data_IF_201209601463
#
_entry.id   IF_201209601463
#
_cell.length_a   1.000
_cell.length_b   1.000
_cell.length_c   1.000
_cell.angle_alpha   90.00
_cell.angle_beta   90.00
_cell.angle_gamma   90.00
#
_symmetry.space_group_name_H-M   'P 1'
#
loop_
_entity.id
_entity.type
_entity.pdbx_description
1 polymer ?
#
# COMPACT_ATOMS: atom_id res chain seq x y z
N UNK A 1 -5.15 -38.03 -9.32
CA UNK A 1 -4.27 -36.65 -10.36
C UNK A 1 -5.23 -35.85 -9.44
N UNK A 2 -5.08 -34.64 -8.73
CA UNK A 2 -5.54 -33.35 -8.43
C UNK A 2 -4.75 -32.34 -9.21
N UNK A 3 -5.62 -32.07 -9.81
CA UNK A 3 -5.29 -30.59 -10.67
C UNK A 3 -6.82 -29.83 -10.98
N UNK A 4 -6.77 -28.72 -10.74
CA UNK A 4 -7.53 -27.46 -11.17
C UNK A 4 -8.59 -27.16 -10.85
N UNK A 5 -8.78 -26.83 -9.56
CA UNK A 5 -9.82 -25.85 -8.84
C UNK A 5 -9.62 -25.19 -7.38
N UNK A 6 -8.30 -24.06 -7.29
CA UNK A 6 -8.69 -22.93 -6.39
C UNK A 6 -8.06 -21.94 -7.39
N UNK A 7 -9.12 -21.39 -8.28
CA UNK A 7 -8.81 -20.43 -9.18
C UNK A 7 -9.57 -18.96 -7.80
N UNK A 8 -8.64 -18.98 -6.88
CA UNK A 8 -8.09 -17.96 -6.26
C UNK A 8 -8.16 -17.01 -7.15
N UNK A 9 -9.33 -16.02 -7.12
CA UNK A 9 -8.89 -14.85 -8.19
C UNK A 9 -8.23 -13.97 -7.67
N UNK A 10 -7.11 -13.94 -7.90
CA UNK A 10 -5.95 -12.96 -8.23
C UNK A 10 -6.36 -11.51 -9.53
N UNK A 11 -6.58 -10.30 -8.53
CA UNK A 11 -6.95 -9.03 -8.94
C UNK A 11 -5.13 -8.91 -9.68
N UNK A 12 -5.80 -8.70 -11.12
CA UNK A 12 -4.93 -8.17 -12.21
C UNK A 12 -3.87 -7.35 -12.15
N UNK A 13 -2.68 -7.79 -12.12
CA UNK A 13 -1.74 -6.51 -12.07
C UNK A 13 -0.97 -6.10 -13.16
N UNK A 14 -1.56 -5.30 -13.07
CA UNK A 14 -0.37 -3.80 -14.85
C UNK A 14 1.16 -3.25 -13.96
N UNK A 15 1.69 -3.64 -14.74
CA UNK A 15 3.25 -3.64 -14.21
C UNK A 15 4.16 -3.25 -15.09
N UNK A 16 3.08 -2.23 -16.41
CA UNK A 16 4.06 -1.69 -17.24
C UNK A 16 4.90 -0.57 -17.17
N UNK A 17 6.18 -0.66 -17.12
CA UNK A 17 7.25 0.42 -16.93
C UNK A 17 7.31 0.14 -15.21
N UNK A 18 6.73 -0.66 -14.72
CA UNK A 18 7.08 -0.40 -13.32
C UNK A 18 8.21 -1.40 -12.64
N UNK A 19 7.76 -2.90 -12.96
CA UNK A 19 8.48 -4.31 -12.50
C UNK A 19 8.70 -4.89 -14.24
N UNK A 20 9.47 -5.31 -14.35
CA UNK A 20 9.96 -6.84 -15.22
C UNK A 20 8.74 -7.70 -14.79
N UNK A 21 8.15 -8.46 -13.81
CA UNK A 21 7.35 -8.88 -14.14
C UNK A 21 7.01 -9.29 -12.26
N UNK A 22 5.56 -10.14 -11.91
CA UNK A 22 5.10 -10.08 -10.94
C UNK A 22 5.87 -10.74 -9.64
N UNK A 23 6.85 -11.52 -10.33
CA UNK A 23 8.02 -12.11 -9.20
C UNK A 23 8.64 -11.20 -8.68
N UNK A 24 9.23 -10.47 -9.73
CA UNK A 24 10.02 -9.17 -9.44
C UNK A 24 9.65 -7.91 -8.56
N UNK A 25 8.23 -8.10 -8.46
CA UNK A 25 7.80 -7.12 -7.74
C UNK A 25 7.53 -8.20 -6.31
N UNK A 26 6.87 -9.28 -6.37
CA UNK A 26 7.39 -10.22 -4.63
C UNK A 26 9.07 -9.96 -4.44
N UNK A 27 9.57 -10.19 -4.94
CA UNK A 27 10.58 -10.43 -4.70
C UNK A 27 11.33 -8.51 -3.84
N UNK A 28 10.98 -7.80 -4.53
CA UNK A 28 11.46 -6.25 -3.59
C UNK A 28 10.62 -6.52 -2.80
N UNK A 29 8.93 -6.73 -2.76
CA UNK A 29 8.13 -6.59 -1.38
C UNK A 29 9.46 -7.28 -0.16
N UNK A 30 9.66 -8.76 -0.54
CA UNK A 30 9.86 -9.81 0.36
C UNK A 30 11.39 -8.78 0.98
N UNK A 31 12.36 -8.76 0.14
CA UNK A 31 13.63 -8.05 0.27
C UNK A 31 13.97 -6.63 1.06
N UNK A 32 12.70 -5.66 0.47
CA UNK A 32 12.34 -4.68 1.58
C UNK A 32 11.90 -4.84 2.79
N UNK A 33 11.00 -5.72 2.74
CA UNK A 33 10.17 -6.29 4.56
C UNK A 33 8.78 -5.19 4.18
N UNK A 34 8.51 -5.23 3.02
CA UNK A 34 7.00 -3.84 3.34
C UNK A 34 5.59 -4.66 3.79
N UNK A 35 5.56 -3.52 4.58
CA UNK A 35 4.43 -3.39 5.37
C UNK A 35 3.57 -2.16 4.49
N UNK A 36 1.79 -2.59 5.75
CA UNK A 36 1.24 -1.07 5.32
C UNK A 36 0.37 -1.20 6.62
N UNK A 37 -0.12 0.07 7.11
CA UNK A 37 -1.84 0.28 7.55
C UNK A 37 -2.08 1.21 7.02
N UNK A 38 -3.11 1.49 7.32
CA UNK A 38 -4.11 2.21 6.79
C UNK A 38 -5.01 3.97 8.07
N UNK A 39 -4.72 4.62 7.38
CA UNK A 39 -5.51 5.42 8.80
C UNK A 39 -6.54 6.03 8.07
N UNK A 40 -7.82 6.80 9.06
CA UNK A 40 -8.79 7.81 8.37
C UNK A 40 -7.46 8.93 7.85
N UNK A 41 -8.41 9.75 6.87
CA UNK A 41 -7.52 10.82 6.30
C UNK A 41 -8.64 12.19 6.37
N UNK A 42 -8.39 13.46 7.16
CA UNK A 42 -8.65 14.26 7.89
C UNK A 42 -8.54 15.64 7.33
N UNK A 43 -9.41 16.65 6.61
CA UNK A 43 -9.13 17.73 6.48
C UNK A 43 -9.70 18.66 6.84
N UNK A 44 -9.50 19.71 7.10
CA UNK A 44 -10.17 20.71 7.89
C UNK A 44 -10.53 21.74 6.34
N UNK A 45 -12.24 22.17 6.60
CA UNK A 45 -12.66 22.45 5.94
C UNK A 45 -12.67 24.03 5.68
N UNK A 46 -13.45 24.59 4.65
CA UNK A 46 -13.63 26.06 4.66
C UNK A 46 -13.83 27.02 5.77
N UNK A 47 -14.97 26.12 6.70
CA UNK A 47 -16.02 26.19 7.47
C UNK A 47 -15.24 25.76 9.18
N UNK A 48 -13.84 25.90 8.95
CA UNK A 48 -13.09 25.39 10.47
C UNK A 48 -13.07 24.12 11.04
N UNK A 49 -13.85 23.34 10.37
CA UNK A 49 -14.45 21.85 10.52
C UNK A 49 -13.75 20.96 9.89
N UNK A 50 -13.09 19.70 10.67
CA UNK A 50 -12.32 18.62 10.49
C UNK A 50 -13.68 17.97 10.23
N UNK A 51 -13.10 17.55 8.94
CA UNK A 51 -13.76 15.86 8.17
C UNK A 51 -13.52 15.11 7.81
N UNK A 52 -13.48 13.71 7.57
CA UNK A 52 -12.97 12.59 7.18
C UNK A 52 -13.55 13.17 5.61
N UNK A 53 -12.28 12.78 4.74
CA UNK A 53 -13.00 12.89 3.19
C UNK A 53 -12.06 11.80 2.35
N UNK A 54 -11.56 10.85 3.66
CA UNK A 54 -11.23 9.33 3.12
C UNK A 54 -10.17 8.42 3.76
N UNK A 55 -8.71 8.08 3.53
CA UNK A 55 -7.68 6.95 4.13
C UNK A 55 -6.42 7.35 3.83
N UNK A 56 -5.62 6.94 4.11
CA UNK A 56 -4.18 7.06 4.16
C UNK A 56 -3.83 6.28 4.44
N UNK A 57 -3.60 5.63 3.24
CA UNK A 57 -2.71 3.89 3.14
C UNK A 57 -1.32 4.24 3.50
N UNK A 58 -0.52 3.60 4.27
CA UNK A 58 0.73 4.13 4.49
C UNK A 58 1.41 2.65 4.14
N UNK A 59 2.60 2.58 3.57
CA UNK A 59 3.29 1.61 3.25
C UNK A 59 5.22 2.17 3.56
N UNK A 60 5.72 1.03 4.11
CA UNK A 60 6.49 1.07 4.91
C UNK A 60 7.60 0.11 4.08
N UNK A 61 8.93 0.51 3.33
CA UNK A 61 9.90 -0.61 3.52
C UNK A 61 11.39 -0.58 4.38
N UNK A 62 11.92 -1.34 4.99
CA UNK A 62 13.26 -1.21 5.43
C UNK A 62 14.40 -0.65 4.76
N UNK A 63 15.37 -0.04 5.30
CA UNK A 63 16.61 -0.40 5.16
C UNK A 63 17.28 -1.73 5.54
N UNK A 64 18.21 -1.96 4.77
CA UNK A 64 18.95 -3.43 4.79
C UNK A 64 19.77 -3.36 6.48
N UNK A 65 20.35 -2.24 6.54
CA UNK A 65 20.74 -2.42 8.01
C UNK A 65 19.47 -1.79 8.63
N UNK A 66 19.23 -2.03 9.82
CA UNK A 66 17.88 -1.96 10.75
C UNK A 66 18.36 -0.19 11.38
N UNK A 67 19.88 -0.50 11.79
CA UNK A 67 20.24 0.94 12.52
C UNK A 67 21.34 1.91 11.07
N UNK A 68 20.41 1.57 9.94
CA UNK A 68 21.21 2.93 8.89
C UNK A 68 20.61 4.28 9.48
N UNK A 69 21.13 5.20 9.31
CA UNK A 69 21.10 6.42 9.55
C UNK A 69 21.24 7.39 8.28
N UNK A 70 20.33 7.64 7.43
CA UNK A 70 20.56 8.39 5.80
C UNK A 70 20.86 9.80 5.99
N UNK A 71 22.21 9.72 5.33
CA UNK A 71 22.80 11.70 5.75
C UNK A 71 23.44 12.09 4.19
N UNK A 72 22.84 13.31 3.84
CA UNK A 72 23.05 13.58 2.90
C UNK A 72 22.25 13.08 1.37
N UNK A 73 22.86 12.95 0.52
CA UNK A 73 22.63 11.76 -0.82
C UNK A 73 22.79 10.78 -0.01
N UNK A 74 21.89 10.13 0.37
CA UNK A 74 21.86 8.32 0.91
C UNK A 74 21.38 7.86 -0.35
N UNK A 75 22.05 6.91 -0.87
CA UNK A 75 21.70 5.84 -2.47
C UNK A 75 20.84 4.82 -1.82
N UNK A 76 20.47 4.53 -0.61
CA UNK A 76 19.65 3.37 -0.58
C UNK A 76 18.14 3.96 -0.17
N UNK A 77 18.42 5.19 0.90
CA UNK A 77 17.06 6.19 0.62
C UNK A 77 16.16 6.54 -0.33
N UNK A 78 17.09 6.87 -1.75
CA UNK A 78 17.04 7.16 -3.31
C UNK A 78 16.39 5.37 -3.90
N UNK A 79 16.92 4.62 -3.35
CA UNK A 79 15.98 3.55 -4.20
C UNK A 79 14.85 2.87 -3.63
N UNK A 80 15.01 2.83 -2.32
CA UNK A 80 13.59 2.81 -1.56
C UNK A 80 12.50 3.35 -1.80
N UNK A 81 12.92 4.44 -1.97
CA UNK A 81 11.91 5.79 -2.58
C UNK A 81 11.03 5.67 -3.57
N UNK A 82 12.45 5.01 -4.75
CA UNK A 82 11.73 4.80 -6.31
C UNK A 82 11.32 3.70 -6.33
N UNK A 83 11.44 2.35 -5.40
CA UNK A 83 11.04 1.25 -4.99
C UNK A 83 9.27 1.15 -4.72
N UNK A 84 9.16 1.79 -3.46
CA UNK A 84 7.78 2.40 -3.10
C UNK A 84 7.03 3.50 -4.54
N UNK A 85 7.35 4.30 -4.96
CA UNK A 85 6.96 5.24 -5.83
C UNK A 85 6.58 4.01 -7.23
N UNK A 86 7.32 2.91 -7.82
CA UNK A 86 6.86 1.93 -8.82
C UNK A 86 6.04 1.31 -7.98
N UNK A 87 6.10 0.96 -6.79
CA UNK A 87 4.89 -0.34 -6.12
C UNK A 87 3.59 0.74 -6.31
N UNK A 88 3.66 1.90 -5.87
CA UNK A 88 2.72 2.77 -5.98
C UNK A 88 1.86 2.75 -7.16
N UNK A 89 2.82 3.02 -8.28
CA UNK A 89 2.40 3.25 -9.40
C UNK A 89 1.54 1.88 -9.70
N UNK A 90 1.88 0.24 -9.80
CA UNK A 90 1.47 -0.67 -10.14
C UNK A 90 0.00 -0.41 -9.18
N UNK A 91 -0.24 -0.17 -8.07
CA UNK A 91 -1.64 -0.04 -7.44
C UNK A 91 -2.53 0.84 -7.95
N UNK A 92 -1.91 2.23 -8.86
CA UNK A 92 -3.06 3.11 -9.25
C UNK A 92 -3.08 2.31 -10.93
N UNK A 93 -2.06 1.76 -11.53
CA UNK A 93 -2.79 1.21 -12.73
C UNK A 93 -3.52 0.09 -12.57
N UNK A 94 -3.38 -0.79 -11.79
CA UNK A 94 -4.33 -1.98 -10.77
C UNK A 94 -5.48 -1.87 -10.60
N UNK A 95 -5.75 -1.42 -10.16
CA UNK A 95 -6.82 -0.52 -10.06
C UNK A 95 -7.37 0.63 -10.23
N UNK A 96 -8.61 0.47 -10.84
CA UNK A 96 -9.66 2.21 -11.33
C UNK A 96 -9.42 3.13 -10.34
N UNK A 97 -8.47 2.87 -9.13
CA UNK A 97 -8.23 3.79 -7.56
C UNK A 97 -8.57 5.10 -8.43
N UNK A 98 -9.33 5.73 -8.34
CA UNK A 98 -9.45 7.13 -7.89
C UNK A 98 -8.64 8.05 -8.40
N UNK A 99 -8.64 8.67 -9.63
CA UNK A 99 -7.89 9.06 -10.40
C UNK A 99 -6.76 9.76 -9.15
N UNK A 100 -5.49 9.19 -8.92
CA UNK A 100 -4.26 10.73 -8.13
C UNK A 100 -4.83 12.31 -8.32
N UNK A 101 -5.03 12.69 -7.43
CA UNK A 101 -4.54 14.35 -7.90
C UNK A 101 -3.53 14.34 -8.47
N UNK A 102 -4.02 15.89 -9.53
CA UNK A 102 -3.44 16.62 -10.20
C UNK A 102 -1.77 17.11 -9.72
N UNK A 103 -1.22 16.57 -8.61
CA UNK A 103 0.11 17.09 -8.50
C UNK A 103 0.66 15.24 -7.65
N UNK A 104 0.90 14.31 -8.79
CA UNK A 104 2.26 13.71 -8.54
C UNK A 104 4.02 14.17 -8.27
N UNK A 105 3.18 15.10 -7.16
CA UNK A 105 4.45 15.66 -6.21
C UNK A 105 4.44 14.37 -4.84
N UNK A 106 5.73 13.38 -4.95
CA UNK A 106 5.95 12.23 -4.91
C UNK A 106 5.00 12.41 -2.97
N UNK A 107 3.92 10.91 -2.86
CA UNK A 107 3.54 11.26 -1.47
C UNK A 107 4.78 10.91 -0.38
N UNK A 108 4.48 12.11 0.45
CA UNK A 108 5.36 12.18 1.53
C UNK A 108 5.94 11.11 1.64
N UNK A 109 7.38 11.11 1.27
CA UNK A 109 7.99 10.11 2.17
C UNK A 109 9.02 10.17 3.60
N UNK A 110 9.06 9.77 4.62
CA UNK A 110 9.43 9.78 5.87
C UNK A 110 10.41 8.76 5.71
N UNK A 111 11.35 9.09 6.72
CA UNK A 111 12.12 8.05 7.56
C UNK A 111 11.88 7.93 8.51
N UNK A 112 11.43 6.71 9.26
CA UNK A 112 10.74 6.36 10.72
C UNK A 112 11.58 5.20 11.22
N UNK A 113 11.35 5.62 12.39
CA UNK A 113 12.32 4.50 13.64
C UNK A 113 11.09 4.38 14.70
N UNK A 114 10.08 3.52 14.79
CA UNK A 114 9.22 3.53 15.58
C UNK A 114 9.09 2.16 16.55
N UNK A 115 8.90 2.39 17.51
CA UNK A 115 8.94 1.43 18.65
C UNK A 115 8.38 0.01 18.73
N UNK A 116 7.02 0.29 17.85
CA UNK A 116 6.54 -1.38 17.12
C UNK A 116 7.13 -1.86 16.70
N UNK A 117 7.63 -1.17 15.73
CA UNK A 117 8.81 -2.12 14.65
C UNK A 117 10.46 -2.07 15.24
N UNK A 118 10.50 -2.37 16.46
CA UNK A 118 11.85 -2.11 17.26
C UNK A 118 12.78 -1.60 16.71
N UNK A 119 12.70 -0.06 16.17
CA UNK A 119 13.00 0.96 15.93
C UNK A 119 14.38 0.81 14.74
N UNK A 120 13.75 0.02 13.98
CA UNK A 120 14.33 -0.66 12.51
C UNK A 120 13.89 0.60 11.52
N UNK A 121 15.16 0.86 10.83
CA UNK A 121 15.04 2.32 9.90
C UNK A 121 14.03 1.96 8.90
N UNK A 122 13.23 2.59 8.47
CA UNK A 122 12.07 2.37 7.40
C UNK A 122 11.80 3.56 6.59
N UNK A 123 11.41 3.69 5.16
CA UNK A 123 10.87 4.80 4.62
C UNK A 123 9.04 4.35 4.26
N UNK A 124 8.80 5.52 5.15
CA UNK A 124 7.35 5.16 5.20
C UNK A 124 6.61 6.38 3.86
N UNK A 125 6.31 5.31 2.98
CA UNK A 125 5.46 6.17 1.73
C UNK A 125 4.20 6.35 2.18
N UNK A 126 3.32 7.75 2.40
CA UNK A 126 2.07 8.34 2.58
C UNK A 126 0.98 8.56 1.58
N UNK A 127 0.01 7.20 0.97
CA UNK A 127 -0.87 7.29 0.00
C UNK A 127 -1.99 7.92 0.09
N UNK A 128 -2.69 8.81 0.27
CA UNK A 128 -3.85 9.50 0.26
C UNK A 128 -4.87 8.70 -0.62
N UNK A 129 -6.14 8.14 -0.25
CA UNK A 129 -7.10 7.71 -1.05
C UNK A 129 -8.15 8.05 -0.82
N UNK A 130 -9.08 9.12 -1.82
CA UNK A 130 -10.26 9.91 -1.41
C UNK A 130 -10.81 10.34 -2.90
N UNK A 131 -12.10 10.36 -2.87
CA UNK A 131 -13.07 11.10 -4.35
C UNK A 131 -12.96 12.37 -4.37
N UNK A 132 -12.18 12.44 -5.49
CA UNK A 132 -11.94 13.95 -6.07
C UNK A 132 -13.44 14.45 -6.36
N UNK A 133 -14.31 13.71 -6.81
CA UNK A 133 -15.75 14.01 -7.46
C UNK A 133 -16.39 14.69 -5.95
N UNK A 134 -16.10 13.85 -5.36
CA UNK A 134 -16.96 14.40 -4.13
C UNK A 134 -15.85 14.77 -2.63
N UNK A 135 -15.12 15.76 -3.26
CA UNK A 135 -14.03 16.63 -1.83
C UNK A 135 -14.58 16.90 -0.55
N UNK A 136 -14.79 16.59 0.41
CA UNK A 136 -15.42 17.17 1.50
C UNK A 136 -16.89 16.88 1.65
N UNK A 137 -17.10 15.19 1.13
CA UNK A 137 -18.37 14.43 1.26
C UNK A 137 -17.81 13.14 2.26
N UNK A 138 -18.18 12.03 2.97
CA UNK A 138 -17.96 11.53 3.90
C UNK A 138 -17.76 10.27 3.14
N UNK A 139 -16.74 9.96 3.43
CA UNK A 139 -16.18 8.39 2.56
C UNK A 139 -17.38 7.52 2.43
N UNK A 140 -17.86 6.79 1.26
CA UNK A 140 -18.61 6.44 0.83
C UNK A 140 -18.37 4.79 1.24
N UNK A 141 -19.53 3.52 1.16
CA UNK A 141 -18.88 2.18 0.81
C UNK A 141 -17.81 2.24 -0.14
N UNK A 142 -17.74 2.43 -1.41
CA UNK A 142 -16.58 2.46 -2.62
C UNK A 142 -15.70 2.92 -2.23
N UNK A 143 -15.50 3.92 -1.10
CA UNK A 143 -14.06 4.08 -1.13
C UNK A 143 -13.61 3.03 0.18
N UNK A 144 -14.37 2.08 0.99
CA UNK A 144 -14.17 1.23 2.22
C UNK A 144 -13.74 -0.53 1.03
N UNK A 145 -14.25 0.11 0.20
CA UNK A 145 -14.08 -1.78 -1.17
C UNK A 145 -13.04 -0.98 -1.62
N UNK A 146 -12.32 -0.06 -1.83
CA UNK A 146 -10.99 0.24 -2.96
C UNK A 146 -10.03 0.31 -1.90
N UNK A 147 -9.95 0.54 -0.30
CA UNK A 147 -8.88 0.15 0.63
C UNK A 147 -9.03 -1.08 0.69
N UNK A 148 -10.08 -2.11 1.32
CA UNK A 148 -10.10 -3.22 1.26
C UNK A 148 -9.41 -4.09 0.00
N UNK A 149 -9.57 -3.34 -1.21
CA UNK A 149 -8.70 -4.15 -2.32
C UNK A 149 -7.27 -3.82 -2.93
N UNK A 150 -6.85 -2.73 -2.15
CA UNK A 150 -5.84 -2.07 -2.18
C UNK A 150 -4.69 -3.15 -1.19
N UNK A 151 -5.61 -3.16 0.13
CA UNK A 151 -5.05 -4.54 1.16
C UNK A 151 -4.73 -5.79 0.62
N UNK A 152 -5.78 -6.25 -0.13
CA UNK A 152 -5.49 -7.21 -0.77
C UNK A 152 -4.43 -7.97 -1.71
N UNK A 153 -4.55 -6.77 -2.65
CA UNK A 153 -3.41 -6.78 -4.09
C UNK A 153 -2.22 -6.69 -2.83
N UNK A 154 -1.63 -5.54 -1.57
CA UNK A 154 -0.58 -5.88 -0.83
C UNK A 154 -0.03 -7.16 0.11
N UNK A 155 -1.41 -7.43 0.35
CA UNK A 155 -1.11 -9.32 0.77
C UNK A 155 -0.93 -10.02 -0.14
N UNK A 156 -1.48 -10.31 -1.02
CA UNK A 156 -1.02 -11.37 -2.60
C UNK A 156 -0.09 -10.97 -2.67
N UNK A 157 0.89 -10.13 -3.04
CA UNK A 157 2.38 -9.43 -3.35
C UNK A 157 3.41 -9.88 -2.03
N UNK A 158 2.45 -10.54 -0.94
CA UNK A 158 3.26 -11.08 0.19
C UNK A 158 3.71 -10.07 1.34
N UNK A 159 2.90 -8.99 1.13
CA UNK A 159 3.20 -7.44 1.78
C UNK A 159 2.77 -7.33 3.45
N UNK A 160 3.01 -7.33 4.79
CA UNK A 160 2.81 -7.60 5.98
C UNK A 160 1.86 -6.49 6.52
N UNK A 161 -0.01 -6.72 6.96
CA UNK A 161 -0.16 -5.56 7.84
C UNK A 161 0.13 -5.17 9.12
N UNK A 162 1.35 -4.17 9.26
CA UNK A 162 1.17 -3.91 10.39
C UNK A 162 2.55 -4.20 10.97
N UNK A 163 2.96 -5.26 10.69
CA UNK A 163 4.64 -5.86 11.30
C UNK A 163 5.14 -6.23 10.29
N UNK A 164 6.74 -6.46 10.45
CA UNK A 164 7.17 -7.57 9.55
C UNK A 164 7.96 -8.67 10.73
N UNK A 165 6.96 -9.57 10.82
CA UNK A 165 7.28 -10.51 11.95
C UNK A 165 8.66 -11.42 10.81
N UNK A 166 10.30 -11.36 11.37
CA UNK A 166 11.33 -12.23 10.74
C UNK A 166 11.21 -13.52 11.11
N UNK A 167 10.23 -14.07 11.73
CA UNK A 167 9.77 -15.25 12.10
C UNK A 167 8.61 -15.65 11.86
N UNK A 168 8.65 -17.31 11.18
CA UNK A 168 7.40 -17.82 10.81
C UNK A 168 6.11 -18.17 11.76
N UNK A 169 5.14 -17.09 11.55
CA UNK A 169 3.86 -17.02 13.01
C UNK A 169 3.48 -18.25 11.93
N UNK A 170 2.87 -19.76 12.47
CA UNK A 170 2.08 -20.07 11.69
C UNK A 170 1.02 -19.42 11.79
N UNK A 171 0.45 -20.19 10.19
CA UNK A 171 -1.14 -19.46 10.36
C UNK A 171 -2.18 -18.59 10.89
N UNK A 172 -1.96 -17.66 10.42
CA UNK A 172 -3.39 -16.56 10.47
C UNK A 172 -3.77 -16.48 8.77
N UNK A 173 -4.37 -17.40 8.83
CA UNK A 173 -5.32 -17.34 7.72
C UNK A 173 -6.55 -16.34 8.37
N UNK A 174 -6.22 -15.22 8.15
CA UNK A 174 -7.44 -14.47 8.00
C UNK A 174 -8.57 -14.89 6.58
N UNK A 175 -8.81 -15.45 6.50
CA UNK A 175 -10.15 -15.50 5.27
C UNK A 175 -11.16 -14.02 5.46
N UNK A 176 -10.36 -13.28 4.75
CA UNK A 176 -11.28 -11.83 4.69
C UNK A 176 -11.23 -12.45 3.06
N UNK A 177 -12.52 -12.61 2.41
CA UNK A 177 -12.53 -13.33 0.94
C UNK A 177 -12.58 -11.97 0.44
N UNK A 178 -11.23 -11.76 -0.06
CA UNK A 178 -10.55 -10.46 -1.24
C UNK A 178 -11.20 -10.37 -2.40
N UNK A 179 -11.73 -12.45 -2.20
CA UNK A 179 -12.35 -11.84 -3.93
C UNK A 179 -13.82 -11.00 -3.82
N UNK A 180 -14.53 -11.22 -2.71
CA UNK A 180 -15.75 -10.76 -2.49
C UNK A 180 -15.89 -8.59 -2.98
N UNK A 181 -14.56 -8.40 -2.15
CA UNK A 181 -14.43 -6.98 -2.50
C UNK A 181 -13.89 -6.67 -4.23
N UNK A 182 -12.69 -7.35 -4.83
CA UNK A 182 -12.56 -7.27 -5.80
C UNK A 182 -13.55 -7.46 -6.89
N UNK A 183 -15.01 -8.07 -6.58
CA UNK A 183 -15.92 -8.13 -7.69
C UNK A 183 -16.90 -7.00 -7.31
N UNK A 184 -16.69 -6.12 -6.33
CA UNK A 184 -17.44 -4.86 -5.86
C UNK A 184 -16.79 -3.99 -6.74
N UNK A 185 -15.92 -3.99 -6.52
CA UNK A 185 -14.68 -2.71 -7.17
C UNK A 185 -14.93 -2.73 -8.42
N UNK A 186 -15.28 -3.60 -9.27
CA UNK A 186 -14.88 -3.53 -10.59
C UNK A 186 -16.41 -3.53 -11.31
N UNK A 187 -17.28 -3.55 -10.65
CA UNK A 187 -19.32 -3.83 -11.13
C UNK A 187 -20.03 -2.32 -11.17
N UNK A 188 -19.18 -1.18 -10.69
CA UNK A 188 -19.65 0.09 -9.64
C UNK A 188 -18.87 1.12 -10.81
#
# INVERSE_FOLDING_TARGET
MLDDQEMAMSIPLVLDGAFAGEQALRDMVVARKVCFDHAPFYVQDGSDCIIQIGFQLNLYAAFQDASHVPIGEDPELHELVGELHRLCRVFFQSLDLLKPCRYPDPPMHRVMYSPERRYRAEVCLQIPIFDRAHYGAKPDHRLEELLATAECLLLQLGAKRGQWEDEPCAERRSDVSCEDHARAAMEG
#
